data_IF_640276807464
#
_entry.id   IF_640276807464
#
_cell.length_a   1.000
_cell.length_b   1.000
_cell.length_c   1.000
_cell.angle_alpha   90.00
_cell.angle_beta   90.00
_cell.angle_gamma   90.00
#
_symmetry.space_group_name_H-M   'P 1'
#
loop_
_entity.id
_entity.type
_entity.pdbx_description
1 polymer ?
#
# COMPACT_ATOMS: atom_id res chain seq x y z
N UNK A 1 -0.05 11.79 -11.03
CA UNK A 1 -0.83 10.68 -11.81
C UNK A 1 -0.68 9.46 -10.85
N UNK A 2 -1.75 8.93 -10.48
CA UNK A 2 -1.94 7.60 -10.03
C UNK A 2 -1.98 6.34 -10.78
N UNK A 3 -1.03 5.14 -10.95
CA UNK A 3 -0.95 4.18 -11.58
C UNK A 3 -1.91 3.84 -10.72
N UNK A 4 -2.03 2.66 -11.92
CA UNK A 4 -2.91 1.24 -11.43
C UNK A 4 -1.72 0.08 -10.64
N UNK A 5 -2.63 0.06 -9.74
CA UNK A 5 -1.98 -1.21 -8.90
C UNK A 5 -1.19 -2.30 -9.33
N UNK A 6 -1.83 -3.11 -10.49
CA UNK A 6 -0.79 -4.07 -11.50
C UNK A 6 0.04 -3.36 -12.14
N UNK A 7 0.66 -2.22 -12.47
CA UNK A 7 1.61 -1.92 -13.10
C UNK A 7 2.48 -1.25 -12.26
N UNK A 8 1.88 -0.28 -11.45
CA UNK A 8 3.19 -0.16 -10.11
C UNK A 8 3.30 -1.13 -9.67
N UNK A 9 2.70 -2.39 -9.45
CA UNK A 9 3.34 -3.93 -8.80
C UNK A 9 4.14 -4.23 -9.87
N UNK A 10 4.08 -4.52 -11.08
CA UNK A 10 4.85 -5.36 -12.37
C UNK A 10 5.82 -4.02 -12.65
N UNK A 11 6.05 -3.00 -12.20
CA UNK A 11 7.09 -1.58 -12.09
C UNK A 11 7.91 -1.83 -11.34
N UNK A 12 7.73 -1.82 -9.85
CA UNK A 12 8.34 -1.53 -8.96
C UNK A 12 8.45 -2.74 -7.71
N UNK A 13 7.80 -3.96 -7.71
CA UNK A 13 7.89 -4.66 -7.19
C UNK A 13 7.93 -6.11 -7.40
N UNK A 14 7.34 -6.45 -8.33
CA UNK A 14 7.81 -7.31 -9.06
C UNK A 14 9.21 -7.46 -9.42
N UNK A 15 10.04 -8.86 -9.14
CA UNK A 15 11.28 -9.42 -8.83
C UNK A 15 12.34 -8.61 -8.52
N UNK A 16 12.10 -7.86 -7.16
CA UNK A 16 12.24 -6.49 -6.51
C UNK A 16 13.08 -7.71 -5.65
N UNK A 17 14.11 -7.51 -4.66
CA UNK A 17 14.98 -8.57 -3.78
C UNK A 17 14.07 -7.56 -2.61
N UNK A 18 13.43 -8.64 -1.46
CA UNK A 18 13.33 -7.72 -0.48
C UNK A 18 14.24 -7.79 0.40
N UNK A 19 14.12 -6.72 1.18
CA UNK A 19 15.11 -6.04 2.21
C UNK A 19 14.79 -5.93 3.32
N UNK A 20 13.72 -6.00 3.68
CA UNK A 20 13.52 -5.49 5.60
C UNK A 20 11.90 -5.82 5.02
N UNK A 21 11.15 -5.71 6.32
CA UNK A 21 9.71 -5.99 6.45
C UNK A 21 9.54 -5.02 8.12
N UNK A 22 8.44 -4.57 8.15
CA UNK A 22 7.93 -3.33 9.61
C UNK A 22 6.95 -3.07 9.46
N UNK A 23 6.12 -2.26 10.68
CA UNK A 23 5.29 -1.79 10.62
C UNK A 23 5.29 -0.20 10.49
N UNK A 24 4.21 0.57 9.63
CA UNK A 24 4.31 1.53 9.96
C UNK A 24 2.81 2.13 10.31
N UNK A 25 2.82 3.20 11.16
CA UNK A 25 1.97 3.65 11.85
C UNK A 25 0.97 4.77 10.87
N UNK A 26 -0.15 4.90 11.43
CA UNK A 26 -1.24 5.60 10.72
C UNK A 26 -0.29 7.20 10.33
N UNK A 27 -0.06 7.35 8.80
CA UNK A 27 0.08 8.65 8.36
C UNK A 27 -0.74 9.49 7.78
N UNK A 28 -0.89 10.98 7.79
CA UNK A 28 -2.34 11.07 7.19
C UNK A 28 -1.36 11.55 5.38
N UNK A 29 -1.62 11.21 4.35
CA UNK A 29 -1.09 11.43 2.76
C UNK A 29 -2.10 12.41 2.32
N UNK A 30 -1.89 13.41 1.98
CA UNK A 30 -2.53 14.20 0.80
C UNK A 30 -2.33 13.76 -0.36
N UNK A 31 -3.60 13.06 -1.41
CA UNK A 31 -2.86 12.03 -2.61
C UNK A 31 -3.47 13.53 -3.54
N UNK A 32 -2.86 13.28 -4.64
CA UNK A 32 -2.69 14.04 -6.01
C UNK A 32 -4.33 14.69 -6.34
N UNK A 33 -5.16 13.77 -6.20
CA UNK A 33 -6.78 14.08 -5.92
C UNK A 33 -7.46 15.25 -5.09
N UNK A 34 -6.72 14.97 -4.06
CA UNK A 34 -7.15 16.01 -2.80
C UNK A 34 -7.58 15.04 -2.07
N UNK A 35 -7.90 14.02 -2.25
CA UNK A 35 -8.32 13.18 -1.17
C UNK A 35 -7.27 13.07 0.57
N UNK A 36 -7.92 12.42 1.15
CA UNK A 36 -6.43 11.92 2.33
C UNK A 36 -6.57 10.77 2.24
N UNK A 37 -5.14 10.00 2.38
CA UNK A 37 -5.15 8.56 2.23
C UNK A 37 -4.34 8.47 3.82
N UNK A 38 -4.79 6.91 4.93
CA UNK A 38 -3.88 6.90 5.83
C UNK A 38 -3.26 5.59 6.03
N UNK A 39 -2.11 6.15 5.23
CA UNK A 39 -1.27 4.63 4.85
C UNK A 39 -0.92 3.68 6.25
N UNK A 40 -1.06 2.45 7.30
CA UNK A 40 -0.71 2.08 7.88
C UNK A 40 -1.02 0.80 8.11
N UNK A 41 0.13 -0.19 8.84
CA UNK A 41 0.39 -1.52 8.85
C UNK A 41 1.51 -2.28 8.28
N UNK A 42 1.58 -3.04 8.45
CA UNK A 42 2.77 -4.38 8.09
C UNK A 42 2.91 -4.08 6.28
N UNK A 43 4.55 -3.68 6.54
CA UNK A 43 4.75 -3.22 5.18
C UNK A 43 5.93 -4.45 4.67
N UNK A 44 6.31 -4.37 3.27
CA UNK A 44 7.67 -5.26 2.96
C UNK A 44 8.59 -4.10 2.27
N UNK A 45 9.80 -3.95 2.28
CA UNK A 45 10.80 -3.09 1.49
C UNK A 45 11.19 -3.66 0.82
N UNK A 46 11.72 -3.49 -0.47
CA UNK A 46 12.39 -3.74 -1.46
C UNK A 46 13.51 -2.88 -1.62
N UNK A 47 14.36 -3.63 -2.21
CA UNK A 47 15.70 -3.16 -2.34
C UNK A 47 15.88 -1.77 -3.89
N UNK A 48 15.28 -1.54 -4.13
CA UNK A 48 14.75 0.09 -5.18
C UNK A 48 14.09 0.59 -4.27
N UNK A 49 13.65 0.81 -2.79
CA UNK A 49 13.36 1.24 -1.85
C UNK A 49 11.70 1.52 -1.80
N UNK A 50 11.01 1.07 -2.95
CA UNK A 50 9.87 0.89 -2.41
C UNK A 50 9.06 0.06 -1.77
N UNK A 51 7.81 -0.03 -1.12
CA UNK A 51 7.26 -0.44 -0.03
C UNK A 51 6.45 -1.10 -0.18
N UNK A 52 5.84 -2.34 0.22
CA UNK A 52 4.07 -2.66 -0.34
C UNK A 52 3.47 -2.84 1.06
N UNK A 53 2.57 -2.39 0.98
CA UNK A 53 1.34 -3.01 2.68
C UNK A 53 0.26 -3.74 1.95
N UNK A 54 0.35 -5.17 1.99
CA UNK A 54 -0.56 -6.14 1.34
C UNK A 54 -1.16 -6.45 2.22
N UNK A 55 -1.73 -5.82 3.68
CA UNK A 55 -2.94 -5.90 4.33
C UNK A 55 -2.51 -5.12 5.73
N UNK A 56 -3.37 -4.07 5.74
CA UNK A 56 -3.01 -2.92 6.44
C UNK A 56 -4.36 -3.11 7.92
N UNK A 57 -3.75 -3.43 9.20
CA UNK A 57 -4.40 -3.26 9.92
C UNK A 57 -3.94 -2.02 10.97
N UNK A 58 -4.96 -1.52 11.51
CA UNK A 58 -4.77 -0.60 12.39
C UNK A 58 -4.94 -0.85 13.83
N UNK A 59 -4.16 -1.21 14.72
CA UNK A 59 -4.67 -1.69 16.11
C UNK A 59 -5.61 -0.81 16.46
N UNK A 60 -6.45 -1.76 16.76
CA UNK A 60 -8.02 -0.87 17.53
C UNK A 60 -9.05 -1.09 16.34
N UNK A 61 -8.91 -0.04 14.94
CA UNK A 61 -10.20 -0.33 13.83
C UNK A 61 -10.03 -1.67 13.17
N UNK A 62 -11.29 -1.82 12.68
CA UNK A 62 -11.71 -2.31 11.13
C UNK A 62 -11.84 -1.97 10.15
N UNK A 63 -10.74 -1.31 9.82
CA UNK A 63 -10.54 -0.54 8.47
C UNK A 63 -9.24 -1.77 8.02
N UNK A 64 -9.70 -2.90 7.23
CA UNK A 64 -9.19 -3.31 6.38
C UNK A 64 -8.14 -2.84 5.28
N UNK A 65 -7.11 -2.26 5.56
CA UNK A 65 -6.52 -1.58 4.80
C UNK A 65 -6.23 -2.16 3.33
N UNK A 66 -6.49 -1.64 2.36
CA UNK A 66 -6.46 -2.03 0.59
C UNK A 66 -4.82 -2.14 0.35
N UNK A 67 -4.59 -3.00 -0.34
CA UNK A 67 -2.92 -3.24 -0.44
C UNK A 67 -2.49 -1.84 -1.17
N UNK A 68 -1.34 -1.22 -0.63
CA UNK A 68 -0.65 -0.43 -1.09
C UNK A 68 0.70 -0.24 -1.59
N UNK A 69 0.56 0.68 -2.56
CA UNK A 69 2.55 0.34 -3.11
C UNK A 69 3.11 2.04 -2.71
N UNK A 70 3.96 1.98 -1.80
CA UNK A 70 4.80 3.01 -1.60
C UNK A 70 6.25 3.41 -2.12
N UNK A 71 5.83 4.97 -2.65
CA UNK A 71 7.46 5.15 -2.91
C UNK A 71 8.65 5.09 -1.78
N UNK A 72 9.42 5.50 -2.17
CA UNK A 72 10.56 5.89 -1.23
C UNK A 72 10.76 6.57 -0.25
N UNK A 73 9.72 7.75 -0.08
CA UNK A 73 9.50 8.77 0.87
C UNK A 73 8.19 8.29 1.55
N UNK A 74 7.61 7.03 1.28
CA UNK A 74 6.44 6.30 2.41
C UNK A 74 5.25 6.81 1.49
N UNK A 75 5.07 7.46 0.47
CA UNK A 75 3.77 8.01 -0.58
C UNK A 75 3.40 7.04 -1.41
N UNK A 76 1.52 7.08 -0.87
CA UNK A 76 1.17 6.13 -1.36
C UNK A 76 1.23 6.63 -3.17
N UNK A 77 1.56 5.16 -4.04
CA UNK A 77 1.29 5.83 -5.38
C UNK A 77 0.28 4.92 -6.16
N UNK A 78 0.09 3.72 -5.86
CA UNK A 78 -0.95 2.96 -6.13
C UNK A 78 -1.81 2.25 -5.12
N UNK A 79 -2.94 2.11 -5.25
CA UNK A 79 -3.79 1.43 -3.93
C UNK A 79 -4.34 0.35 -5.01
N UNK A 80 -4.60 -1.15 -3.83
CA UNK A 80 -5.44 -2.24 -5.32
C UNK A 80 -7.35 -2.15 -4.62
N UNK A 81 -7.71 -1.55 -5.40
CA UNK A 81 -9.06 -1.37 -5.36
C UNK A 81 -10.52 -2.09 -5.13
N UNK A 82 -9.14 -2.99 -5.90
CA UNK A 82 -10.35 -4.83 -6.34
C UNK A 82 -11.58 -4.82 -5.49
N UNK A 83 -12.87 -4.87 -6.39
CA UNK A 83 -14.57 -4.73 -5.77
C UNK A 83 -14.76 -6.35 -4.94
N UNK A 84 -14.29 -5.74 -3.70
CA UNK A 84 -14.82 -6.88 -2.91
C UNK A 84 -16.13 -7.53 -3.30
N UNK A 85 -16.67 -8.62 -4.01
CA UNK A 85 -17.89 -9.18 -4.20
C UNK A 85 -17.78 -10.33 -2.95
N UNK A 86 -19.22 -9.64 -2.57
CA UNK A 86 -20.01 -10.89 -1.32
C UNK A 86 -19.72 -12.17 -1.82
N UNK A 87 -18.92 -13.07 -0.65
CA UNK A 87 -18.69 -14.35 -0.59
C UNK A 87 -19.58 -14.93 0.24
N UNK A 88 -20.93 -15.27 0.09
CA UNK A 88 -21.82 -16.03 0.28
C UNK A 88 -21.14 -17.40 1.08
N UNK A 89 -20.16 -17.57 1.76
CA UNK A 89 -20.01 -18.98 2.73
C UNK A 89 -20.49 -18.91 4.16
#
# INVERSE_FOLDING_TARGET
MTENFYEAFEKYILNQKVISWGFQHEIKVLLPNGYSAYPSGYFTEYENGYKMIASGATLHKTNIQEAMILNPQGVPIARDTEDTIPCDY
#
